data_IF_089949879080
#
_entry.id   IF_089949879080
#
_cell.length_a   1.000
_cell.length_b   1.000
_cell.length_c   1.000
_cell.angle_alpha   90.00
_cell.angle_beta   90.00
_cell.angle_gamma   90.00
#
_symmetry.space_group_name_H-M   'P 1'
#
loop_
_entity.id
_entity.type
_entity.pdbx_description
1 polymer ?
#
# COMPACT_ATOMS: atom_id res chain seq x y z
N UNK A 1 5.94 12.09 60.95
CA UNK A 1 7.09 12.47 59.45
C UNK A 1 6.52 11.56 58.98
N UNK A 2 5.54 11.26 57.76
CA UNK A 2 5.46 10.50 56.19
C UNK A 2 4.64 10.99 55.52
N UNK A 3 4.82 11.89 55.23
CA UNK A 3 3.46 12.67 54.62
C UNK A 3 3.86 13.24 53.30
N UNK A 4 5.15 13.80 53.46
CA UNK A 4 5.99 14.29 52.09
C UNK A 4 6.60 13.33 51.22
N UNK A 5 6.81 12.21 51.54
CA UNK A 5 7.51 11.07 50.76
C UNK A 5 6.20 10.26 49.80
N UNK A 6 5.18 10.16 50.11
CA UNK A 6 3.53 9.91 49.49
C UNK A 6 3.54 10.51 48.68
N UNK A 7 3.28 12.12 49.17
CA UNK A 7 3.21 13.45 47.99
C UNK A 7 4.25 13.26 46.65
N UNK A 8 5.32 12.82 46.93
CA UNK A 8 6.51 13.13 45.78
C UNK A 8 6.27 11.84 44.59
N UNK A 9 6.16 11.01 45.63
CA UNK A 9 5.71 9.44 44.64
C UNK A 9 4.61 10.21 43.95
N UNK A 10 3.24 10.12 44.51
CA UNK A 10 1.97 10.95 43.79
C UNK A 10 1.74 11.50 42.88
N UNK A 11 2.59 12.68 43.15
CA UNK A 11 2.99 13.73 41.80
C UNK A 11 3.86 13.12 40.54
N UNK A 12 4.59 12.48 41.09
CA UNK A 12 5.78 11.84 39.59
C UNK A 12 4.59 10.90 38.74
N UNK A 13 4.07 10.01 39.50
CA UNK A 13 3.25 9.15 39.43
C UNK A 13 1.82 9.91 38.09
N UNK A 14 1.24 10.65 38.65
CA UNK A 14 0.20 11.37 37.94
C UNK A 14 1.19 12.32 36.67
N UNK A 15 2.45 12.85 36.91
CA UNK A 15 2.92 13.05 35.55
C UNK A 15 3.30 12.38 34.56
N UNK A 16 3.97 11.03 35.03
CA UNK A 16 3.87 9.79 34.04
C UNK A 16 2.48 9.21 33.27
N UNK A 17 1.44 9.57 34.38
CA UNK A 17 0.23 9.29 33.85
C UNK A 17 -0.24 10.41 32.08
N UNK A 18 -0.27 11.41 32.50
CA UNK A 18 -0.09 12.21 32.13
C UNK A 18 0.67 12.54 30.60
N UNK A 19 2.23 12.44 30.81
CA UNK A 19 2.90 12.29 29.94
C UNK A 19 2.32 10.86 28.86
N UNK A 20 1.77 9.85 29.15
CA UNK A 20 1.38 8.96 28.67
C UNK A 20 -0.21 8.99 27.92
N UNK A 21 -1.00 9.59 28.45
CA UNK A 21 -1.68 10.26 27.75
C UNK A 21 -1.83 10.96 26.78
N UNK A 22 -1.03 11.56 26.79
CA UNK A 22 -0.18 13.09 25.70
C UNK A 22 0.43 11.88 24.63
N UNK A 23 1.19 11.04 24.74
CA UNK A 23 1.55 10.38 23.92
C UNK A 23 1.36 9.50 22.75
N UNK A 24 -0.07 8.69 23.58
CA UNK A 24 -1.34 8.27 23.00
C UNK A 24 -1.70 9.27 22.13
N UNK A 25 -2.11 10.35 22.77
CA UNK A 25 -3.04 11.35 21.78
C UNK A 25 -2.03 11.67 20.65
N UNK A 26 -1.22 12.11 20.44
CA UNK A 26 0.06 12.10 19.44
C UNK A 26 -0.07 11.40 18.65
N UNK A 27 0.17 10.11 19.07
CA UNK A 27 -0.40 9.14 18.05
C UNK A 27 -1.50 8.92 17.13
N UNK A 28 -2.57 9.13 17.99
CA UNK A 28 -3.85 8.76 18.00
C UNK A 28 -4.29 10.32 16.88
N UNK A 29 -3.73 11.45 16.99
CA UNK A 29 -3.83 12.32 15.95
C UNK A 29 -2.67 11.92 15.08
N UNK A 30 -1.87 11.36 14.43
CA UNK A 30 -1.22 10.75 13.37
C UNK A 30 0.01 11.87 13.68
N UNK A 31 0.56 12.43 15.26
CA UNK A 31 1.89 13.12 15.43
C UNK A 31 2.68 12.40 15.52
N UNK A 32 3.19 11.50 14.81
CA UNK A 32 3.78 10.43 14.99
C UNK A 32 5.35 10.81 15.51
N UNK A 33 5.84 11.46 14.68
CA UNK A 33 7.59 11.93 15.33
C UNK A 33 7.10 12.54 17.29
N UNK A 34 6.12 13.12 17.44
CA UNK A 34 6.06 13.35 18.77
C UNK A 34 5.41 12.30 19.36
N UNK A 35 4.65 11.55 19.11
CA UNK A 35 4.53 10.07 19.44
C UNK A 35 5.31 9.46 20.05
N UNK A 36 6.17 9.19 19.52
CA UNK A 36 7.72 8.41 19.55
C UNK A 36 8.79 9.00 20.68
N UNK A 37 8.55 10.51 20.31
CA UNK A 37 9.40 11.67 21.36
C UNK A 37 8.98 10.93 22.74
N UNK A 38 7.41 10.93 22.47
CA UNK A 38 6.98 11.12 24.49
C UNK A 38 6.88 9.72 24.69
N UNK A 39 7.01 8.63 23.89
CA UNK A 39 6.81 7.35 24.18
C UNK A 39 8.37 6.78 24.32
N UNK A 40 9.75 7.63 23.99
CA UNK A 40 10.99 7.47 24.39
C UNK A 40 11.42 7.80 25.96
N UNK A 41 10.69 9.13 25.97
CA UNK A 41 10.65 10.18 27.82
C UNK A 41 10.23 9.16 28.12
N UNK A 42 8.94 8.52 28.01
CA UNK A 42 8.64 7.17 29.06
C UNK A 42 9.38 5.94 29.34
N UNK A 43 9.78 5.12 27.93
CA UNK A 43 10.90 4.55 27.81
C UNK A 43 11.74 4.55 29.27
N UNK A 44 12.73 5.98 29.15
CA UNK A 44 13.77 6.59 29.67
C UNK A 44 13.63 6.03 31.52
N UNK A 45 12.01 6.52 32.08
CA UNK A 45 11.73 6.34 32.99
C UNK A 45 11.64 4.99 33.48
N UNK A 46 10.77 4.03 32.75
CA UNK A 46 10.09 2.69 32.97
C UNK A 46 11.05 1.42 32.06
N UNK A 47 12.13 1.34 31.56
CA UNK A 47 12.92 0.54 30.54
C UNK A 47 12.56 -0.33 30.40
N UNK A 48 11.91 -1.47 31.42
CA UNK A 48 11.31 -2.84 31.91
C UNK A 48 9.77 -2.92 31.66
N UNK A 49 8.91 -1.32 31.03
CA UNK A 49 7.79 -2.02 30.49
C UNK A 49 7.56 -2.15 29.26
N UNK A 50 7.15 -2.99 28.70
CA UNK A 50 7.14 -3.83 27.01
C UNK A 50 6.49 -2.99 26.02
N UNK A 51 5.56 -2.76 26.75
CA UNK A 51 4.49 -1.88 25.83
C UNK A 51 4.54 -0.67 25.25
N UNK A 52 5.49 0.30 25.93
CA UNK A 52 6.08 1.63 25.83
C UNK A 52 7.12 1.20 24.45
N UNK A 53 7.60 -0.15 24.59
CA UNK A 53 9.09 -0.22 23.56
C UNK A 53 7.95 -0.46 22.33
N UNK A 54 6.77 -1.58 22.29
CA UNK A 54 6.36 -1.63 21.44
C UNK A 54 5.49 -0.75 20.81
N UNK A 55 5.09 0.76 21.64
CA UNK A 55 4.15 1.64 21.00
C UNK A 55 5.51 2.71 20.54
N UNK A 56 6.29 3.19 20.67
CA UNK A 56 7.60 3.72 20.18
C UNK A 56 7.25 2.90 18.64
N UNK A 57 8.22 1.86 18.51
CA UNK A 57 7.74 0.89 17.73
C UNK A 57 6.91 1.05 16.83
N UNK A 58 5.62 1.07 17.02
CA UNK A 58 4.53 1.04 16.22
C UNK A 58 4.38 2.74 15.43
N UNK A 59 4.75 3.50 16.14
CA UNK A 59 5.22 5.06 15.46
C UNK A 59 6.18 5.23 14.86
N UNK A 60 7.31 4.17 15.02
CA UNK A 60 8.37 3.94 13.57
C UNK A 60 8.04 3.35 12.78
N UNK A 61 7.24 2.64 12.78
CA UNK A 61 6.68 1.74 11.32
C UNK A 61 5.55 2.55 10.98
N UNK A 62 5.13 3.49 11.32
CA UNK A 62 4.01 4.21 10.51
C UNK A 62 4.72 5.67 9.89
N UNK A 63 5.76 6.18 10.41
CA UNK A 63 6.50 6.53 10.28
C UNK A 63 7.98 5.84 9.08
N UNK A 64 7.67 5.22 9.12
CA UNK A 64 8.57 4.03 8.10
C UNK A 64 10.07 4.28 8.60
N UNK A 65 10.36 4.51 9.36
CA UNK A 65 11.37 4.63 10.35
C UNK A 65 12.05 2.89 10.65
N UNK A 66 12.10 2.01 9.37
CA UNK A 66 12.47 0.66 10.09
C UNK A 66 13.33 -0.01 10.48
N UNK A 67 14.89 0.61 10.76
CA UNK A 67 15.65 -0.10 11.84
C UNK A 67 15.26 0.80 13.04
N UNK A 68 14.66 1.96 13.50
CA UNK A 68 14.23 2.30 14.72
C UNK A 68 13.14 1.08 15.43
N UNK A 69 12.08 1.48 14.00
CA UNK A 69 10.69 -0.07 14.35
C UNK A 69 11.33 -1.57 14.76
N UNK A 70 12.15 -1.80 14.49
CA UNK A 70 12.90 -3.05 14.33
C UNK A 70 13.40 -3.19 15.64
N UNK A 71 14.38 -2.26 15.93
CA UNK A 71 14.95 -2.11 17.42
C UNK A 71 14.17 -2.34 18.29
N UNK A 72 12.87 -1.41 18.45
CA UNK A 72 11.83 -1.21 19.65
C UNK A 72 10.82 -2.12 19.44
N UNK A 73 11.03 -3.46 18.91
CA UNK A 73 9.76 -4.49 18.52
C UNK A 73 10.67 -5.69 19.31
N UNK A 74 12.27 -5.35 19.13
CA UNK A 74 12.81 -6.71 19.04
C UNK A 74 13.76 -6.46 20.86
N UNK A 75 13.49 -4.66 21.17
CA UNK A 75 13.54 -4.91 23.09
C UNK A 75 12.01 -5.04 23.75
N UNK A 76 10.84 -4.67 22.90
CA UNK A 76 9.95 -5.02 23.43
C UNK A 76 9.34 -6.56 23.73
N UNK A 77 10.22 -7.37 22.83
CA UNK A 77 9.79 -8.78 22.54
C UNK A 77 10.96 -9.54 23.94
N UNK A 78 12.07 -8.60 24.25
CA UNK A 78 13.01 -9.38 25.10
C UNK A 78 12.42 -8.83 26.33
N UNK A 79 12.12 -7.77 26.59
CA UNK A 79 11.81 -7.35 27.85
C UNK A 79 10.47 -7.94 28.72
N UNK A 80 9.53 -8.59 28.08
CA UNK A 80 8.08 -9.62 27.76
C UNK A 80 8.40 -10.71 27.87
N UNK A 81 9.76 -11.33 27.51
CA UNK A 81 10.18 -12.69 27.93
C UNK A 81 9.60 -14.35 27.04
N UNK A 82 8.06 -13.55 27.33
CA UNK A 82 7.19 -14.44 26.51
C UNK A 82 6.78 -13.83 25.04
N UNK A 83 6.32 -14.62 23.94
CA UNK A 83 5.87 -14.61 22.64
C UNK A 83 4.34 -13.94 22.39
N UNK A 84 4.31 -12.38 22.16
CA UNK A 84 3.73 -11.63 21.42
C UNK A 84 3.26 -11.43 20.07
N UNK A 85 2.23 -12.12 20.01
CA UNK A 85 2.37 -12.13 18.30
C UNK A 85 2.11 -10.62 17.75
N UNK A 86 1.74 -9.78 17.93
CA UNK A 86 2.03 -8.02 17.69
C UNK A 86 2.95 -7.61 17.42
N UNK A 87 3.98 -7.65 18.49
CA UNK A 87 5.93 -7.27 18.75
C UNK A 87 6.15 -8.21 17.53
N UNK A 88 5.84 -9.10 17.56
CA UNK A 88 6.74 -10.50 16.21
C UNK A 88 6.16 -10.21 14.97
N UNK A 89 4.80 -9.92 14.62
CA UNK A 89 4.38 -9.14 13.00
C UNK A 89 5.36 -7.62 13.06
N UNK A 90 5.48 -6.79 13.76
CA UNK A 90 6.10 -5.77 13.60
C UNK A 90 7.37 -5.77 13.14
N UNK A 91 7.87 -6.48 14.44
CA UNK A 91 9.51 -6.85 14.13
C UNK A 91 9.92 -7.43 12.53
N UNK A 92 8.91 -8.20 11.60
CA UNK A 92 9.27 -9.40 10.95
C UNK A 92 9.15 -8.20 9.74
N UNK A 93 7.72 -7.24 9.61
CA UNK A 93 7.92 -6.17 8.82
C UNK A 93 8.90 -5.07 8.79
N UNK A 94 9.15 -4.97 9.74
CA UNK A 94 10.78 -3.90 9.58
C UNK A 94 11.40 -4.52 9.31
N UNK A 95 12.05 -5.61 9.71
CA UNK A 95 13.16 -6.61 9.55
C UNK A 95 13.15 -7.26 7.88
N UNK A 96 11.84 -7.39 7.53
CA UNK A 96 11.67 -7.52 5.99
C UNK A 96 12.63 -6.19 4.92
N UNK A 97 11.58 -5.15 5.29
CA UNK A 97 11.96 -3.39 4.81
C UNK A 97 13.36 -3.24 4.65
N UNK A 98 14.14 -3.43 6.07
CA UNK A 98 15.74 -3.06 6.10
C UNK A 98 16.65 -4.38 5.53
N UNK A 99 15.69 -5.13 5.16
CA UNK A 99 16.54 -6.62 4.49
C UNK A 99 17.80 -7.25 5.26
N UNK A 100 17.25 -7.37 6.47
CA UNK A 100 17.17 -8.30 7.36
C UNK A 100 16.77 -9.31 7.58
N UNK A 101 17.11 -10.82 6.58
CA UNK A 101 16.42 -11.85 6.04
C UNK A 101 16.77 -12.91 7.63
N UNK A 102 17.74 -12.91 8.03
CA UNK A 102 17.90 -13.80 8.93
C UNK A 102 17.13 -13.34 10.36
N UNK A 103 16.70 -12.21 10.55
CA UNK A 103 15.94 -11.89 11.90
C UNK A 103 14.34 -12.10 10.93
N UNK A 104 14.25 -11.26 9.86
CA UNK A 104 12.42 -11.77 9.31
C UNK A 104 12.14 -12.76 8.92
N UNK A 105 12.87 -14.23 8.96
CA UNK A 105 12.79 -15.32 8.94
C UNK A 105 12.62 -15.77 10.60
N UNK A 106 13.50 -15.62 11.04
CA UNK A 106 13.08 -15.59 12.75
C UNK A 106 11.65 -15.30 13.27
N UNK A 107 11.81 -14.14 12.92
CA UNK A 107 10.26 -13.25 13.68
C UNK A 107 8.71 -14.14 12.90
N UNK A 108 8.99 -14.71 11.48
CA UNK A 108 8.17 -15.31 10.68
C UNK A 108 7.93 -16.71 11.48
N UNK A 109 8.93 -17.25 11.39
CA UNK A 109 9.10 -18.92 12.06
C UNK A 109 8.17 -18.54 13.61
N UNK A 110 8.63 -17.86 14.22
CA UNK A 110 7.73 -17.39 15.56
C UNK A 110 6.24 -17.55 15.27
N UNK A 111 6.02 -16.71 14.95
CA UNK A 111 4.13 -16.21 13.71
C UNK A 111 3.86 -17.49 13.48
N UNK A 112 4.38 -18.56 13.59
CA UNK A 112 4.20 -19.80 12.82
C UNK A 112 4.13 -20.01 11.40
N UNK A 113 4.03 -19.34 10.77
CA UNK A 113 4.69 -19.27 9.37
C UNK A 113 5.73 -19.93 8.49
N UNK A 114 5.17 -20.63 7.61
CA UNK A 114 5.93 -21.72 7.19
C UNK A 114 6.61 -20.82 5.99
N UNK A 115 7.73 -21.06 5.64
CA UNK A 115 9.19 -20.60 5.14
C UNK A 115 9.19 -21.22 4.07
N UNK A 116 9.85 -21.06 2.46
CA UNK A 116 10.87 -21.70 1.96
C UNK A 116 12.19 -22.02 2.14
N UNK A 117 13.00 -23.12 2.34
CA UNK A 117 14.53 -22.96 2.58
C UNK A 117 15.57 -21.90 1.80
N UNK A 118 16.06 -21.56 3.28
CA UNK A 118 17.57 -20.92 2.52
C UNK A 118 17.50 -19.89 3.08
N UNK A 119 18.72 -18.57 3.39
CA UNK A 119 19.12 -17.53 4.24
C UNK A 119 19.06 -16.10 3.77
N UNK A 120 19.06 -15.95 2.99
CA UNK A 120 18.62 -14.71 2.11
C UNK A 120 16.73 -14.05 2.27
N UNK A 121 16.87 -13.40 1.26
CA UNK A 121 15.61 -12.90 0.89
C UNK A 121 14.30 -13.93 0.77
N UNK A 122 13.11 -14.02 1.58
CA UNK A 122 12.29 -14.72 1.39
C UNK A 122 11.81 -14.57 -0.16
N UNK A 123 11.25 -15.78 -0.91
CA UNK A 123 10.61 -15.75 -2.26
C UNK A 123 9.87 -16.82 -2.17
N UNK A 124 8.62 -16.73 -2.04
CA UNK A 124 7.70 -17.94 -2.25
C UNK A 124 6.24 -17.80 -2.62
N UNK A 125 5.26 -18.18 -2.68
CA UNK A 125 4.36 -18.36 -3.03
C UNK A 125 3.25 -18.13 -1.65
N UNK A 126 2.51 -16.60 -1.27
CA UNK A 126 1.83 -16.52 -0.53
C UNK A 126 0.71 -16.31 -0.43
N UNK A 127 0.37 -16.18 -1.82
CA UNK A 127 -1.48 -15.57 -2.42
C UNK A 127 -1.62 -14.58 -2.89
N UNK A 128 -3.01 -14.32 -3.29
CA UNK A 128 -2.96 -12.86 -4.08
C UNK A 128 -3.92 -12.30 -3.05
N UNK A 129 -3.61 -10.78 -2.76
CA UNK A 129 -4.37 -9.88 -2.30
C UNK A 129 -4.41 -8.87 -3.00
N UNK A 130 -5.22 -7.83 -1.50
CA UNK A 130 -5.17 -5.89 -2.44
C UNK A 130 -4.49 -5.39 -1.58
N UNK A 131 -3.93 -4.54 -2.08
CA UNK A 131 -2.93 -3.63 -1.40
C UNK A 131 -3.78 -2.01 -1.77
N UNK A 132 -4.01 -1.21 -0.78
CA UNK A 132 -4.59 -0.01 -0.91
C UNK A 132 -3.43 1.15 -1.17
N UNK A 133 -2.74 1.52 -2.09
CA UNK A 133 -1.89 2.09 -2.48
C UNK A 133 -1.62 4.10 -2.11
N UNK A 134 -1.30 4.86 -1.80
CA UNK A 134 -1.37 5.77 -1.13
C UNK A 134 -1.85 5.82 -0.16
N UNK A 135 -2.25 5.32 0.66
CA UNK A 135 -3.65 5.60 1.62
C UNK A 135 -3.77 6.71 2.44
N UNK A 136 -2.46 7.73 2.63
CA UNK A 136 -2.64 9.05 2.62
C UNK A 136 -3.29 9.94 1.62
N UNK A 137 -3.50 9.93 0.97
CA UNK A 137 -4.12 10.48 -0.48
C UNK A 137 -4.96 9.88 -1.25
N UNK A 138 -5.14 9.95 -2.59
CA UNK A 138 -6.14 9.47 -3.70
C UNK A 138 -5.92 7.75 -3.52
N UNK A 139 -5.90 7.39 -2.79
CA UNK A 139 -6.18 5.77 -2.95
C UNK A 139 -6.53 5.25 -3.82
N UNK A 140 -5.32 4.51 -4.02
CA UNK A 140 -6.15 3.02 -5.34
C UNK A 140 -5.86 1.51 -4.71
N UNK A 141 -6.83 1.03 -4.43
CA UNK A 141 -6.82 -0.91 -5.01
C UNK A 141 -6.76 -1.24 -5.78
N UNK A 142 -5.42 -2.23 -5.50
CA UNK A 142 -4.82 -2.86 -6.82
C UNK A 142 -4.65 -4.45 -6.23
N UNK A 143 -4.89 -5.28 -7.48
CA UNK A 143 -4.50 -6.64 -6.85
C UNK A 143 -2.97 -6.77 -7.17
N UNK A 144 -2.52 -7.75 -5.99
CA UNK A 144 -0.90 -8.33 -6.08
C UNK A 144 -0.84 -9.06 -5.38
N UNK A 145 0.47 -10.12 -6.15
CA UNK A 145 1.09 -11.37 -5.58
C UNK A 145 2.19 -11.15 -4.67
N UNK A 146 1.62 -12.09 -3.36
CA UNK A 146 2.97 -11.74 -2.29
C UNK A 146 3.72 -12.84 -2.14
N UNK A 147 4.94 -12.28 -2.23
CA UNK A 147 6.65 -13.19 -2.38
C UNK A 147 6.88 -13.46 -1.52
N UNK A 148 6.41 -13.06 -0.44
CA UNK A 148 6.61 -13.10 0.94
C UNK A 148 5.24 -12.32 2.18
N UNK A 149 5.46 -13.18 3.37
CA UNK A 149 4.09 -12.77 4.37
C UNK A 149 3.91 -11.15 3.93
N UNK A 150 4.82 -10.06 3.81
CA UNK A 150 4.49 -8.67 3.88
C UNK A 150 5.02 -8.15 2.54
N UNK A 151 6.10 -8.87 1.60
CA UNK A 151 6.40 -7.89 0.75
C UNK A 151 5.67 -8.86 -0.89
N UNK A 152 5.19 -7.83 -1.69
CA UNK A 152 3.87 -8.20 -2.71
C UNK A 152 4.71 -7.45 -4.55
N UNK A 153 4.04 -7.87 -5.01
CA UNK A 153 4.43 -7.72 -6.78
C UNK A 153 2.86 -6.82 -7.20
N UNK A 154 2.73 -5.96 -7.75
CA UNK A 154 1.88 -5.35 -8.49
C UNK A 154 1.50 -5.74 -9.39
N UNK A 155 0.32 -6.55 -9.38
CA UNK A 155 0.04 -7.57 -10.81
C UNK A 155 -1.13 -6.49 -11.81
N UNK A 156 -1.41 -5.43 -11.15
CA UNK A 156 -2.13 -4.38 -12.04
C UNK A 156 -1.42 -3.34 -12.48
N UNK A 157 -2.08 -2.14 -13.69
CA UNK A 157 -1.66 -1.37 -13.89
C UNK A 157 -1.95 0.06 -13.16
N UNK A 158 -1.19 0.30 -11.96
CA UNK A 158 -2.09 1.52 -11.30
C UNK A 158 -2.56 2.61 -12.21
N UNK A 159 -2.78 3.79 -11.86
CA UNK A 159 -3.24 4.84 -12.38
C UNK A 159 -1.74 5.82 -12.16
N UNK A 160 -1.23 6.34 -13.14
CA UNK A 160 -0.19 6.92 -12.90
C UNK A 160 -0.06 7.85 -12.14
N UNK A 161 -1.18 8.71 -11.37
CA UNK A 161 -1.36 9.71 -9.88
C UNK A 161 -0.80 8.86 -9.37
N UNK A 162 -0.90 7.81 -8.88
CA UNK A 162 -0.23 6.82 -7.68
C UNK A 162 1.14 6.98 -7.42
N UNK A 163 2.05 7.07 -8.55
CA UNK A 163 3.34 6.75 -8.60
C UNK A 163 3.84 5.88 -8.50
N UNK A 164 2.97 4.69 -8.26
CA UNK A 164 3.65 3.32 -8.28
C UNK A 164 3.28 2.64 -10.03
N UNK A 165 3.50 1.53 -10.12
CA UNK A 165 3.84 1.05 -11.55
C UNK A 165 3.76 -0.57 -11.02
N UNK A 166 3.23 -1.59 -12.32
CA UNK A 166 3.25 -2.80 -12.58
C UNK A 166 4.48 -3.44 -12.35
N UNK A 167 4.42 -4.30 -11.47
CA UNK A 167 5.77 -4.93 -11.19
C UNK A 167 6.34 -4.51 -9.87
N UNK A 168 5.80 -3.15 -9.80
CA UNK A 168 6.73 -2.89 -8.11
C UNK A 168 6.75 -3.60 -7.38
N UNK A 169 7.62 -4.00 -6.11
CA UNK A 169 7.77 -4.56 -5.31
C UNK A 169 7.30 -3.57 -3.67
N UNK A 170 6.39 -3.93 -3.38
CA UNK A 170 5.94 -3.04 -2.13
C UNK A 170 5.80 -3.88 -0.86
N UNK A 171 6.52 -2.93 0.01
CA UNK A 171 5.78 -3.93 1.28
C UNK A 171 4.51 -3.00 1.93
N UNK A 172 4.02 -4.03 2.49
CA UNK A 172 2.26 -4.08 2.73
C UNK A 172 2.79 -4.27 4.28
N UNK A 173 1.42 -3.62 5.25
CA UNK A 173 1.32 -4.31 6.87
C UNK A 173 0.56 -5.31 6.58
N UNK A 174 0.50 -5.69 7.61
CA UNK A 174 -0.02 -7.32 8.40
C UNK A 174 -1.70 -6.91 9.10
N UNK A 175 -1.97 -5.90 9.26
CA UNK A 175 -3.41 -5.41 9.42
C UNK A 175 -4.31 -5.93 8.22
N UNK A 176 -5.02 -6.33 7.99
CA UNK A 176 -6.44 -6.11 7.47
C UNK A 176 -7.22 -5.16 7.26
N UNK A 177 -7.42 -4.44 6.37
CA UNK A 177 -8.23 -3.03 6.11
C UNK A 177 -9.68 -3.12 5.07
N UNK A 178 -9.45 -4.31 5.24
CA UNK A 178 -10.51 -4.62 4.16
C UNK A 178 -10.60 -6.14 3.27
N UNK A 179 -11.81 -6.09 2.28
CA UNK A 179 -12.06 -7.61 1.70
C UNK A 179 -12.24 -7.34 0.43
N UNK A 180 -11.59 -7.90 -0.78
CA UNK A 180 -12.11 -7.42 -1.78
C UNK A 180 -12.20 -8.78 -2.73
N UNK A 181 -13.34 -9.17 -3.60
CA UNK A 181 -13.70 -10.66 -4.68
C UNK A 181 -12.67 -10.76 -5.92
N UNK A 182 -11.77 -11.72 -5.51
CA UNK A 182 -10.76 -11.85 -6.42
C UNK A 182 -11.55 -13.39 -7.29
N UNK A 183 -11.48 -13.06 -8.54
CA UNK A 183 -12.79 -14.61 -8.86
C UNK A 183 -13.90 -14.47 -8.14
N UNK A 184 -13.80 -16.01 -7.71
CA UNK A 184 -15.20 -16.58 -6.72
C UNK A 184 -14.54 -16.52 -5.27
N UNK A 185 -13.23 -16.21 -5.07
CA UNK A 185 -12.59 -16.12 -3.62
C UNK A 185 -12.24 -14.53 -3.11
N UNK A 186 -13.23 -14.56 -1.75
CA UNK A 186 -12.38 -13.33 -1.10
C UNK A 186 -10.89 -13.27 -0.54
N UNK A 187 -10.07 -12.00 -1.07
CA UNK A 187 -9.13 -11.53 -0.60
C UNK A 187 -9.10 -10.49 0.10
N UNK A 188 -7.79 -10.25 1.37
CA UNK A 188 -7.62 -9.36 2.02
C UNK A 188 -7.10 -8.14 1.19
N UNK A 189 -7.45 -6.69 1.52
CA UNK A 189 -7.19 -5.48 1.40
C UNK A 189 -6.11 -5.44 2.61
N UNK A 190 -4.85 -4.59 2.05
CA UNK A 190 -3.70 -4.05 3.14
C UNK A 190 -3.38 -2.68 2.59
N UNK A 191 -3.03 -1.83 3.34
CA UNK A 191 -2.17 -0.42 3.31
C UNK A 191 -0.83 -0.72 2.82
N UNK A 192 -0.82 -0.21 1.44
CA UNK A 192 1.12 0.32 1.07
C UNK A 192 1.88 1.00 2.25
N UNK A 193 2.73 0.09 2.46
CA UNK A 193 3.59 1.29 3.51
C UNK A 193 5.04 1.68 2.42
N UNK A 194 5.89 1.28 1.62
CA UNK A 194 6.71 1.67 1.21
C UNK A 194 6.88 0.90 -0.60
N UNK A 195 7.23 1.48 -1.62
CA UNK A 195 7.90 0.94 -2.67
C UNK A 195 9.33 0.70 -2.37
N UNK A 196 9.51 -1.02 -2.21
CA UNK A 196 10.97 -1.09 -1.95
C UNK A 196 11.46 -1.38 -2.93
N UNK A 197 11.45 -2.18 -3.93
CA UNK A 197 11.99 -2.18 -5.74
C UNK A 197 10.69 -1.56 -6.43
N UNK A 198 11.15 -0.29 -7.27
CA UNK A 198 10.59 -0.03 -8.66
C UNK A 198 10.85 -1.36 -9.63
N UNK A 199 9.62 -0.95 -10.33
CA UNK A 199 9.32 -1.96 -11.71
C UNK A 199 10.44 -0.88 -12.94
N UNK A 200 11.55 -1.63 -13.44
CA UNK A 200 11.94 -1.33 -15.45
C UNK A 200 10.23 -0.85 -16.07
N UNK A 201 8.86 -1.35 -15.63
CA UNK A 201 7.64 -0.91 -16.30
C UNK A 201 7.20 0.46 -16.27
N UNK A 202 7.27 1.32 -17.20
CA UNK A 202 6.74 2.55 -17.45
C UNK A 202 5.20 2.34 -17.17
N UNK A 203 3.69 3.20 -16.67
CA UNK A 203 2.92 3.11 -17.28
C UNK A 203 2.21 3.79 -18.05
N UNK A 204 2.29 3.74 -19.22
CA UNK A 204 1.14 4.40 -20.34
C UNK A 204 -0.34 4.57 -20.29
N UNK A 205 -0.59 5.79 -20.59
CA UNK A 205 -1.88 5.80 -21.03
C UNK A 205 -2.49 6.32 -22.35
N UNK A 206 -3.23 5.11 -22.59
CA UNK A 206 -3.31 4.60 -24.18
C UNK A 206 -5.05 5.07 -24.42
N UNK A 207 -4.83 5.76 -25.93
CA UNK A 207 -6.44 6.05 -25.86
C UNK A 207 -6.51 5.52 -27.25
N UNK A 208 -7.76 4.36 -27.07
CA UNK A 208 -8.35 3.93 -28.64
C UNK A 208 -9.60 3.86 -28.68
N UNK A 209 -9.94 3.47 -30.12
CA UNK A 209 -11.32 2.99 -30.51
C UNK A 209 -11.59 1.88 -31.04
N UNK A 210 -12.44 0.80 -30.44
CA UNK A 210 -12.46 -0.29 -30.92
C UNK A 210 -14.37 -0.10 -31.15
N UNK A 211 -15.03 -1.70 -31.71
CA UNK A 211 -16.28 -1.90 -32.17
C UNK A 211 -16.46 -2.64 -31.42
N UNK A 212 -15.98 -3.30 -30.34
CA UNK A 212 -16.68 -4.53 -29.02
C UNK A 212 -15.52 -5.08 -28.65
N UNK A 213 -15.92 -5.72 -27.10
CA UNK A 213 -15.54 -6.09 -26.02
C UNK A 213 -13.76 -7.04 -26.59
N UNK A 214 -14.18 -8.00 -27.17
CA UNK A 214 -13.62 -8.50 -28.08
C UNK A 214 -12.42 -8.23 -29.00
N UNK A 215 -12.21 -6.73 -29.37
CA UNK A 215 -10.78 -5.78 -29.70
C UNK A 215 -10.27 -5.65 -28.77
N UNK A 216 -10.47 -5.11 -27.31
CA UNK A 216 -10.06 -5.01 -26.20
C UNK A 216 -9.28 -6.39 -25.55
N UNK A 217 -10.03 -7.32 -25.33
CA UNK A 217 -10.00 -8.67 -24.75
C UNK A 217 -8.52 -9.50 -26.33
N UNK A 218 -8.31 -9.17 -26.96
CA UNK A 218 -7.83 -9.18 -28.72
C UNK A 218 -6.24 -8.32 -27.65
N UNK A 219 -6.46 -7.41 -27.56
CA UNK A 219 -4.84 -6.30 -27.07
C UNK A 219 -5.00 -6.78 -25.89
N UNK A 220 -5.34 -7.06 -24.74
CA UNK A 220 -5.11 -7.83 -23.67
C UNK A 220 -4.17 -9.16 -23.67
N UNK A 221 -4.63 -10.20 -24.61
CA UNK A 221 -4.05 -11.69 -25.10
C UNK A 221 -2.89 -11.55 -26.08
N UNK A 222 -1.98 -10.02 -26.31
CA UNK A 222 -0.87 -10.05 -27.01
C UNK A 222 -0.01 -9.92 -26.29
N UNK A 223 1.26 -10.85 -26.70
CA UNK A 223 2.49 -10.42 -25.81
C UNK A 223 3.50 -9.74 -26.87
N UNK A 224 4.61 -9.04 -26.32
CA UNK A 224 5.17 -8.62 -26.98
C UNK A 224 6.42 -9.01 -26.14
N UNK A 225 7.67 -8.46 -26.53
CA UNK A 225 8.63 -7.51 -25.30
C UNK A 225 8.67 -6.58 -25.28
N UNK A 226 9.12 -6.48 -23.70
CA UNK A 226 8.85 -4.96 -23.39
C UNK A 226 7.58 -4.71 -22.99
N UNK A 227 6.50 -5.29 -23.02
CA UNK A 227 5.11 -5.21 -22.88
C UNK A 227 5.05 -6.00 -22.09
N UNK A 228 4.34 -5.23 -20.35
CA UNK A 228 3.96 -6.17 -18.72
C UNK A 228 2.69 -6.99 -18.94
N UNK A 229 2.00 -5.86 -19.02
CA UNK A 229 0.52 -6.02 -19.02
C UNK A 229 -0.78 -4.58 -20.10
N UNK A 230 -1.66 -4.81 -20.16
CA UNK A 230 -2.75 -4.02 -20.73
C UNK A 230 -4.00 -3.93 -19.92
N UNK A 231 -4.31 -2.96 -19.39
CA UNK A 231 -5.62 -3.29 -18.59
C UNK A 231 -6.60 -1.90 -19.25
N UNK A 232 -8.03 -2.43 -19.39
CA UNK A 232 -9.06 -1.64 -19.34
C UNK A 232 -10.22 -0.79 -18.83
N UNK A 233 -9.24 0.50 -18.24
CA UNK A 233 -9.54 1.37 -17.24
C UNK A 233 -10.76 1.75 -17.76
N UNK A 234 -11.59 2.16 -18.49
CA UNK A 234 -13.18 2.02 -19.27
C UNK A 234 -13.57 1.51 -18.32
N UNK A 235 -13.79 0.07 -17.87
CA UNK A 235 -14.56 -0.61 -17.45
C UNK A 235 -14.24 -0.86 -15.81
N UNK A 236 -13.27 -0.37 -15.78
CA UNK A 236 -12.89 -0.79 -14.44
C UNK A 236 -12.59 0.26 -13.21
N UNK A 237 -12.58 1.75 -13.86
CA UNK A 237 -11.67 3.28 -13.01
C UNK A 237 -13.28 4.09 -13.10
N UNK A 238 -13.42 4.46 -12.18
CA UNK A 238 -15.16 5.28 -11.25
C UNK A 238 -14.12 6.74 -11.41
N UNK A 239 -13.86 7.76 -12.47
CA UNK A 239 -13.59 8.89 -11.79
C UNK A 239 -13.60 9.61 -12.98
N UNK A 240 -13.35 11.45 -12.97
CA UNK A 240 -13.32 12.30 -13.76
C UNK A 240 -12.91 11.98 -15.09
N UNK A 241 -13.35 12.61 -16.26
CA UNK A 241 -13.21 12.31 -17.80
C UNK A 241 -11.38 12.63 -17.85
N UNK A 242 -10.59 11.68 -18.41
CA UNK A 242 -9.59 11.46 -18.13
C UNK A 242 -8.72 11.82 -19.92
N UNK A 243 -9.88 11.72 -20.90
CA UNK A 243 -9.48 12.39 -22.17
C UNK A 243 -9.74 13.68 -21.74
N UNK A 244 -10.12 14.31 -20.90
CA UNK A 244 -10.08 16.37 -20.50
C UNK A 244 -8.69 16.51 -20.27
N UNK A 245 -8.33 15.78 -19.21
CA UNK A 245 -7.07 16.12 -18.52
C UNK A 245 -5.80 15.89 -19.04
N UNK A 246 -6.07 14.52 -20.07
CA UNK A 246 -4.65 14.39 -21.17
C UNK A 246 -4.53 15.03 -22.43
N UNK A 247 -5.81 16.35 -22.36
CA UNK A 247 -5.84 16.98 -23.77
C UNK A 247 -6.21 16.01 -25.18
N UNK A 248 -6.98 14.97 -25.11
CA UNK A 248 -7.01 14.57 -25.83
C UNK A 248 -8.60 14.63 -26.40
N UNK A 249 -8.87 14.73 -27.90
CA UNK A 249 -10.49 15.34 -28.15
C UNK A 249 -11.21 14.38 -27.92
N UNK A 250 -12.21 14.70 -27.70
CA UNK A 250 -13.42 13.43 -27.35
C UNK A 250 -15.00 13.98 -27.55
N UNK A 251 -15.82 13.73 -27.66
CA UNK A 251 -16.95 13.89 -27.10
C UNK A 251 -17.60 13.83 -25.81
N UNK A 252 -18.12 14.98 -25.44
CA UNK A 252 -19.24 15.07 -23.88
C UNK A 252 -20.80 14.19 -24.89
N UNK A 253 -21.09 13.55 -24.63
CA UNK A 253 -22.47 13.23 -24.53
C UNK A 253 -22.41 13.80 -23.17
N UNK A 254 -23.70 14.72 -23.22
CA UNK A 254 -24.10 15.45 -22.03
C UNK A 254 -24.97 14.77 -20.86
N UNK A 255 -24.91 13.11 -21.14
CA UNK A 255 -25.51 12.22 -19.84
C UNK A 255 -24.63 11.56 -19.37
N UNK A 256 -23.33 11.65 -19.50
CA UNK A 256 -22.56 10.97 -18.38
C UNK A 256 -22.77 10.88 -16.88
N UNK A 257 -24.14 10.72 -16.43
CA UNK A 257 -24.22 10.25 -15.49
C UNK A 257 -25.70 9.34 -15.66
N UNK A 258 -25.65 8.35 -15.73
CA UNK A 258 -26.63 7.14 -16.53
C UNK A 258 -26.72 7.03 -17.72
N UNK A 259 -26.45 6.12 -18.53
CA UNK A 259 -27.01 5.44 -19.99
C UNK A 259 -26.62 4.00 -19.09
N UNK A 260 -28.10 3.50 -18.23
CA UNK A 260 -27.91 2.39 -18.04
C UNK A 260 -28.58 1.24 -19.30
N UNK A 261 -28.37 1.82 -20.29
CA UNK A 261 -28.39 1.40 -21.60
C UNK A 261 -27.24 0.24 -22.03
N UNK A 262 -26.40 -0.39 -21.42
CA UNK A 262 -25.88 -1.84 -21.51
C UNK A 262 -24.98 -0.98 -22.89
N UNK A 263 -24.88 -0.27 -23.11
CA UNK A 263 -23.99 -0.42 -24.64
C UNK A 263 -22.74 -0.19 -24.99
N UNK A 264 -21.85 -0.53 -25.63
CA UNK A 264 -20.64 -0.37 -25.55
C UNK A 264 -20.03 0.69 -25.95
N UNK A 265 -19.20 1.30 -25.27
CA UNK A 265 -18.67 2.60 -25.09
C UNK A 265 -17.45 2.29 -26.27
N UNK A 266 -17.11 2.78 -27.06
CA UNK A 266 -15.89 2.74 -28.21
C UNK A 266 -15.21 3.52 -27.97
N UNK A 267 -15.15 4.75 -27.55
CA UNK A 267 -13.79 5.04 -26.48
C UNK A 267 -12.97 4.80 -25.46
N UNK A 268 -12.17 3.73 -25.65
CA UNK A 268 -11.30 3.29 -24.33
C UNK A 268 -10.21 3.73 -23.79
N UNK A 269 -9.80 3.87 -22.47
CA UNK A 269 -9.10 4.59 -22.13
C UNK A 269 -8.35 3.35 -21.33
N UNK A 270 -6.81 2.79 -21.91
CA UNK A 270 -6.41 1.76 -21.22
C UNK A 270 -4.92 2.01 -20.27
N UNK A 271 -4.42 1.44 -19.72
CA UNK A 271 -3.20 1.15 -18.59
C UNK A 271 -2.56 0.24 -19.25
N UNK A 272 -1.31 0.62 -20.24
CA UNK A 272 -0.32 -0.11 -20.61
C UNK A 272 1.12 -0.39 -19.59
N UNK A 273 1.60 -1.37 -18.99
CA UNK A 273 2.85 -1.53 -18.59
C UNK A 273 4.08 -1.52 -19.72
N UNK A 274 4.70 -1.07 -19.85
CA UNK A 274 5.86 -1.26 -20.67
C UNK A 274 7.41 -1.00 -20.49
N UNK A 275 8.16 -1.60 -20.75
CA UNK A 275 9.72 -1.16 -20.57
C UNK A 275 10.15 -0.11 -21.32
N UNK A 276 8.78 0.74 -22.36
CA UNK A 276 9.40 2.01 -23.41
C UNK A 276 8.27 1.74 -24.06
N UNK A 277 8.41 3.07 -25.02
CA UNK A 277 7.15 3.85 -25.85
C UNK A 277 7.15 3.20 -26.99
N UNK A 278 8.31 2.76 -27.41
CA UNK A 278 8.57 1.80 -28.86
C UNK A 278 8.09 0.61 -28.55
N UNK A 279 8.23 -0.23 -27.36
CA UNK A 279 6.97 -1.63 -27.51
C UNK A 279 5.57 -1.48 -27.11
N UNK A 280 5.06 -0.22 -26.98
CA UNK A 280 3.83 0.17 -26.97
C UNK A 280 3.76 0.66 -27.83
N UNK A 281 3.82 1.07 -28.98
CA UNK A 281 3.54 1.33 -30.05
C UNK A 281 3.60 0.71 -31.01
N UNK A 282 4.63 -0.66 -31.52
CA UNK A 282 4.69 -1.74 -32.02
C UNK A 282 3.08 -2.30 -31.41
N UNK A 283 2.99 -2.70 -30.68
CA UNK A 283 1.84 -3.87 -29.66
C UNK A 283 0.43 -2.68 -30.51
N UNK A 284 0.32 -1.60 -29.96
CA UNK A 284 -1.22 -0.93 -30.91
C UNK A 284 -0.84 -0.83 -32.39
N UNK A 285 0.35 -0.71 -33.24
CA UNK A 285 0.58 -0.72 -34.57
C UNK A 285 -0.08 -2.36 -34.84
N UNK A 286 0.36 -3.46 -33.97
CA UNK A 286 0.02 -4.91 -34.40
C UNK A 286 -1.57 -4.77 -34.56
N UNK A 287 -2.17 -4.19 -33.25
CA UNK A 287 -3.84 -4.39 -33.11
C UNK A 287 -4.12 -3.78 -33.80
N UNK A 288 -4.24 -2.20 -34.42
CA UNK A 288 -4.51 -1.64 -35.30
C UNK A 288 -4.79 -2.22 -36.40
N UNK A 289 -3.55 -2.79 -36.91
CA UNK A 289 -3.44 -3.46 -38.22
C UNK A 289 -4.34 -5.21 -38.31
N UNK A 290 -4.75 -5.49 -37.30
CA UNK A 290 -5.36 -7.36 -37.54
C UNK A 290 -6.85 -6.96 -37.35
N UNK A 291 -7.62 -5.69 -37.60
CA UNK A 291 -9.02 -5.71 -37.77
C UNK A 291 -9.61 -4.32 -37.75
N UNK A 292 -10.19 -4.10 -39.32
CA UNK A 292 -10.98 -2.72 -39.10
C UNK A 292 -11.49 -2.30 -37.60
N UNK A 293 -11.96 -0.95 -37.39
CA UNK A 293 -12.81 -0.07 -36.59
C UNK A 293 -11.46 -0.71 -35.10
N UNK A 294 -10.62 -1.13 -35.19
CA UNK A 294 -9.63 -0.65 -34.26
C UNK A 294 -8.65 0.39 -34.59
N UNK A 295 -8.56 2.02 -33.79
CA UNK A 295 -8.06 2.85 -34.04
C UNK A 295 -7.25 3.34 -32.94
N UNK A 296 -6.23 3.72 -32.93
CA UNK A 296 -5.30 4.28 -31.73
C UNK A 296 -5.22 5.86 -32.30
N UNK A 297 -5.62 6.57 -30.87
CA UNK A 297 -6.28 8.28 -30.79
C UNK A 297 -5.17 8.64 -30.22
N UNK A 298 -4.08 8.25 -29.16
CA UNK A 298 -3.18 8.62 -28.96
C UNK A 298 -2.13 8.13 -27.69
N UNK A 299 -1.16 8.24 -27.24
CA UNK A 299 -0.16 7.33 -26.26
C UNK A 299 0.51 8.60 -25.47
N UNK A 300 0.16 8.65 -24.53
CA UNK A 300 0.94 9.05 -23.23
C UNK A 300 1.54 8.87 -22.02
N UNK A 301 2.30 9.71 -21.52
CA UNK A 301 3.44 9.09 -20.60
C UNK A 301 3.71 10.04 -19.49
N UNK A 302 2.68 10.44 -18.60
CA UNK A 302 2.98 11.03 -17.40
C UNK A 302 3.78 10.70 -15.87
N UNK A 303 4.50 10.59 -15.65
CA UNK A 303 4.55 10.57 -14.39
C UNK A 303 4.69 11.13 -13.28
N UNK A 304 4.43 10.94 -12.07
CA UNK A 304 3.79 11.03 -10.81
C UNK A 304 5.10 10.97 -9.83
N UNK A 305 6.11 11.41 -9.30
CA UNK A 305 6.37 11.06 -8.26
C UNK A 305 5.21 10.21 -7.20
N UNK A 306 5.74 9.79 -5.89
CA UNK A 306 5.30 8.95 -4.69
C UNK A 306 5.24 10.15 -4.31
N UNK A 307 4.09 9.92 -3.68
CA UNK A 307 3.86 10.77 -2.15
C UNK A 307 4.29 10.62 -1.13
N UNK A 308 4.36 11.21 -0.08
CA UNK A 308 4.57 10.45 1.23
C UNK A 308 3.43 10.98 2.44
N UNK A 309 2.98 10.70 3.12
CA UNK A 309 1.95 11.00 3.99
C UNK A 309 2.84 12.42 4.88
N UNK A 310 1.58 12.95 5.21
CA UNK A 310 1.56 14.39 6.03
C UNK A 310 1.79 14.44 7.11
N UNK A 311 2.11 15.03 8.39
CA UNK A 311 1.74 14.87 9.81
C UNK A 311 0.72 15.17 10.01
N UNK A 312 0.03 14.73 11.18
CA UNK A 312 -1.11 14.79 11.66
C UNK A 312 -2.48 13.59 10.66
N UNK A 313 -1.77 12.77 10.21
CA UNK A 313 -3.06 11.72 9.26
C UNK A 313 -2.37 10.65 9.87
N UNK A 314 -3.83 10.26 9.98
CA UNK A 314 -3.68 8.27 10.52
C UNK A 314 -4.46 7.56 9.04
N UNK A 315 -3.06 7.12 8.33
CA UNK A 315 -3.60 6.58 6.59
C UNK A 315 -3.44 4.86 7.32
N UNK A 316 -3.10 4.60 8.31
CA UNK A 316 -2.95 3.03 8.57
C UNK A 316 -4.10 2.62 8.88
N UNK A 317 -5.24 3.01 9.61
CA UNK A 317 -6.96 2.33 9.62
C UNK A 317 -7.40 2.13 8.50
N UNK A 318 -8.50 1.13 8.54
CA UNK A 318 -9.24 0.61 7.48
C UNK A 318 -10.39 1.64 7.51
N UNK A 319 -11.45 1.58 6.66
CA UNK A 319 -12.68 2.27 6.56
C UNK A 319 -13.64 2.49 7.96
N UNK A 320 -13.84 0.94 8.33
CA UNK A 320 -14.52 1.04 9.76
C UNK A 320 -14.02 1.09 10.77
N UNK A 321 -12.39 1.27 10.88
CA UNK A 321 -12.00 1.66 12.43
C UNK A 321 -12.07 3.36 11.88
N UNK A 322 -12.10 3.83 10.88
CA UNK A 322 -11.80 5.74 10.93
C UNK A 322 -13.50 6.31 10.89
N UNK A 323 -14.44 5.29 10.62
CA UNK A 323 -15.88 5.52 10.92
C UNK A 323 -16.07 5.70 12.66
N UNK A 324 -15.29 4.49 13.37
CA UNK A 324 -15.63 4.31 14.87
C UNK A 324 -15.10 5.54 15.68
N UNK A 325 -13.84 5.87 14.76
CA UNK A 325 -12.82 7.44 15.25
C UNK A 325 -13.42 8.54 15.87
N UNK A 326 -14.27 8.64 13.95
CA UNK A 326 -14.72 9.89 14.05
C UNK A 326 -16.24 9.81 14.45
N UNK A 327 -16.81 8.74 14.98
CA UNK A 327 -17.69 8.94 15.79
C UNK A 327 -17.34 8.79 17.31
N UNK A 328 -16.62 8.56 17.63
CA UNK A 328 -16.13 8.88 19.19
C UNK A 328 -15.50 10.22 19.26
N UNK A 329 -15.32 11.14 18.85
CA UNK A 329 -14.68 12.71 18.70
C UNK A 329 -16.16 13.71 19.12
#
# INVERSE_FOLDING_TARGET
>A
MSTDDNASHDDTQDALQALEARAYAAFDDGELAQAADLFGELIGHAPEIPYLHYMRGLAHKYLRNWPASLQDNLRSAQVRGDFDEATAWNAGIAASAVGDWAEARRQWTHCGITLPEGEGAITGDFGVACVRLAPWADAEVVYMSRIDPVRARIDNVPLPESGFRFGDIVLHDGACTGLRTYRDIEVPVFNAMQRLQASDMATFTVFVQCDGPEDVAALEAMTLPGIGTVEDWTATVRRLCRRCSYGTPHRHDDDAGNDDGGGWARERDLGIAAQGRAAVEKLLATWTAAAPGRVLQAIEQREHPLSDPAPGQVWWLGEEEEDERVNQG
#
